data_IF_594363153477
#
_entry.id   IF_594363153477
#
_cell.length_a   1.000
_cell.length_b   1.000
_cell.length_c   1.000
_cell.angle_alpha   90.00
_cell.angle_beta   90.00
_cell.angle_gamma   90.00
#
_symmetry.space_group_name_H-M   'P 1'
#
loop_
_entity.id
_entity.type
_entity.pdbx_description
1 polymer ?
#
# COMPACT_ATOMS: atom_id res chain seq x y z
N UNK A 1 -19.14 -27.79 9.79
CA UNK A 1 -19.89 -27.54 10.14
C UNK A 1 -20.28 -26.14 9.86
N UNK A 2 -21.48 -25.60 8.95
CA UNK A 2 -21.98 -24.62 8.62
C UNK A 2 -22.96 -24.31 9.32
N UNK A 3 -22.28 -22.70 10.49
CA UNK A 3 -23.26 -22.19 11.09
C UNK A 3 -24.84 -21.70 10.59
N UNK A 4 -26.11 -22.05 11.52
CA UNK A 4 -27.10 -21.85 10.91
C UNK A 4 -27.09 -19.86 10.91
N UNK A 5 -26.36 -19.35 11.49
CA UNK A 5 -26.59 -17.95 11.05
C UNK A 5 -25.40 -17.99 9.46
N UNK A 6 -24.82 -18.42 9.25
CA UNK A 6 -24.19 -17.90 7.84
C UNK A 6 -25.37 -18.87 6.65
N UNK A 7 -26.25 -19.58 7.35
CA UNK A 7 -27.33 -20.29 6.29
C UNK A 7 -28.57 -19.35 6.19
N UNK A 8 -29.21 -18.74 7.34
CA UNK A 8 -29.97 -18.02 6.92
C UNK A 8 -29.39 -16.51 6.63
N UNK A 9 -28.47 -16.32 6.93
CA UNK A 9 -27.57 -14.73 5.81
C UNK A 9 -27.96 -15.05 4.30
N UNK A 10 -27.48 -16.52 3.96
CA UNK A 10 -27.46 -16.90 2.72
C UNK A 10 -28.66 -16.81 1.83
N UNK A 11 -29.79 -17.83 2.90
CA UNK A 11 -31.01 -18.26 1.61
C UNK A 11 -31.89 -17.49 2.14
N UNK A 12 -32.52 -16.56 3.38
CA UNK A 12 -33.31 -15.88 3.93
C UNK A 12 -33.01 -14.52 3.94
N UNK A 13 -31.70 -14.11 3.71
CA UNK A 13 -31.27 -12.74 3.68
C UNK A 13 -30.63 -12.32 2.48
N UNK A 14 -30.73 -13.44 0.96
CA UNK A 14 -29.99 -13.26 -0.11
C UNK A 14 -28.63 -12.37 0.42
N UNK A 15 -27.39 -12.72 1.44
CA UNK A 15 -26.46 -11.85 1.49
C UNK A 15 -25.40 -12.80 1.43
N UNK A 16 -24.27 -12.21 0.65
CA UNK A 16 -23.29 -13.33 0.07
C UNK A 16 -21.71 -12.74 0.72
N UNK A 17 -21.14 -13.37 1.18
CA UNK A 17 -20.17 -13.25 2.41
C UNK A 17 -18.62 -13.03 0.65
N UNK A 18 -18.17 -11.70 0.69
CA UNK A 18 -17.50 -11.60 -0.43
C UNK A 18 -16.52 -10.22 -0.35
N UNK A 19 -15.08 -10.89 -0.70
CA UNK A 19 -13.92 -9.75 -0.81
C UNK A 19 -14.23 -8.46 -0.53
N UNK A 20 -14.16 -7.72 -0.08
CA UNK A 20 -14.35 -6.48 -0.12
C UNK A 20 -12.65 -5.77 -0.54
N UNK A 21 -12.69 -5.36 -2.04
CA UNK A 21 -11.62 -4.56 -2.84
C UNK A 21 -11.95 -3.19 -2.42
N UNK A 22 -10.91 -2.06 -2.18
CA UNK A 22 -11.38 -0.23 -1.97
C UNK A 22 -10.34 0.05 -3.53
N UNK A 23 -11.15 1.23 -4.11
CA UNK A 23 -10.27 1.57 -5.26
C UNK A 23 -10.67 2.84 -5.42
N UNK A 24 -10.12 3.94 -5.45
CA UNK A 24 -10.26 5.39 -5.67
C UNK A 24 -11.06 5.10 -6.96
N UNK A 25 -12.45 6.06 -7.22
CA UNK A 25 -13.45 5.97 -8.33
C UNK A 25 -12.61 6.60 -9.18
N UNK A 26 -11.54 7.46 -9.39
CA UNK A 26 -10.70 7.80 -10.56
C UNK A 26 -9.34 6.97 -11.12
N UNK A 27 -9.55 5.85 -10.58
CA UNK A 27 -8.78 4.45 -10.91
C UNK A 27 -9.13 4.04 -12.53
N UNK A 28 -10.60 4.40 -12.55
CA UNK A 28 -11.56 3.49 -13.60
C UNK A 28 -12.35 4.83 -14.54
N UNK A 29 -11.89 5.77 -14.16
CA UNK A 29 -12.61 6.63 -15.16
C UNK A 29 -12.24 6.56 -16.54
N UNK A 30 -12.79 6.63 -17.59
CA UNK A 30 -12.78 6.32 -19.08
C UNK A 30 -11.01 7.12 -19.50
N UNK A 31 -11.03 8.45 -18.65
CA UNK A 31 -9.77 9.20 -19.24
C UNK A 31 -8.87 8.75 -18.43
N UNK A 32 -8.63 8.10 -17.56
CA UNK A 32 -7.53 7.31 -16.56
C UNK A 32 -7.46 6.23 -17.64
N UNK A 33 -8.16 5.65 -18.07
CA UNK A 33 -7.96 3.86 -18.81
C UNK A 33 -7.23 4.61 -19.85
N UNK A 34 -7.83 5.53 -21.12
CA UNK A 34 -7.37 5.47 -21.88
C UNK A 34 -5.89 6.22 -22.05
N UNK A 35 -5.44 6.75 -20.70
CA UNK A 35 -4.39 7.33 -20.57
C UNK A 35 -3.61 6.38 -20.71
N UNK A 36 -3.75 5.47 -19.50
CA UNK A 36 -3.17 4.36 -19.35
C UNK A 36 -2.55 3.33 -20.74
N UNK A 37 -3.86 2.96 -21.80
CA UNK A 37 -3.26 2.09 -22.82
C UNK A 37 -2.45 3.08 -23.57
N UNK A 38 -2.61 4.41 -23.97
CA UNK A 38 -1.83 5.11 -24.77
C UNK A 38 -0.46 5.18 -23.68
N UNK A 39 -0.04 5.58 -22.56
CA UNK A 39 1.29 5.27 -22.10
C UNK A 39 1.88 3.83 -22.31
N UNK A 40 0.69 2.29 -21.94
CA UNK A 40 1.22 1.10 -22.01
C UNK A 40 2.11 1.13 -24.06
N UNK A 41 1.12 1.36 -24.82
CA UNK A 41 1.55 1.51 -26.40
C UNK A 41 2.61 2.39 -26.59
N UNK A 42 2.92 3.21 -26.26
CA UNK A 42 4.04 4.21 -26.42
C UNK A 42 5.21 3.40 -25.36
N UNK A 43 5.56 2.83 -24.74
CA UNK A 43 6.68 1.86 -24.31
C UNK A 43 6.70 0.48 -24.78
N UNK A 44 5.65 -0.24 -25.22
CA UNK A 44 6.01 -0.91 -26.28
C UNK A 44 6.55 -0.72 -27.20
N UNK A 45 6.18 0.82 -28.27
CA UNK A 45 7.03 1.04 -29.97
C UNK A 45 8.32 1.35 -29.29
N UNK A 46 8.53 2.00 -28.23
CA UNK A 46 9.88 1.85 -27.56
C UNK A 46 11.31 0.70 -27.46
N UNK A 47 10.11 -0.30 -27.70
CA UNK A 47 10.79 -1.82 -27.44
C UNK A 47 11.36 -2.28 -25.85
N UNK A 48 10.60 -1.40 -25.23
CA UNK A 48 10.19 -2.10 -23.76
C UNK A 48 10.27 -3.58 -23.47
N UNK A 49 10.84 -4.16 -23.16
CA UNK A 49 10.77 -5.45 -22.44
C UNK A 49 10.97 -5.38 -21.07
N UNK A 50 9.62 -5.61 -20.57
CA UNK A 50 9.58 -6.13 -18.85
C UNK A 50 10.44 -6.92 -18.09
N UNK A 51 10.71 -8.03 -18.57
CA UNK A 51 11.78 -9.07 -18.49
C UNK A 51 12.92 -8.64 -18.20
N UNK A 52 13.04 -8.01 -19.50
CA UNK A 52 15.17 -8.12 -19.25
C UNK A 52 15.41 -6.26 -19.34
N UNK A 53 14.57 -5.26 -19.16
CA UNK A 53 15.35 -4.24 -19.24
C UNK A 53 14.26 -3.21 -18.30
N UNK A 54 13.77 -3.71 -17.36
CA UNK A 54 13.11 -3.39 -16.32
C UNK A 54 13.52 -3.65 -14.82
N UNK A 55 13.13 -2.12 -14.01
CA UNK A 55 13.26 -2.85 -12.47
C UNK A 55 12.44 -1.66 -12.09
N UNK A 56 11.12 -1.97 -11.40
CA UNK A 56 10.00 -1.87 -10.85
C UNK A 56 10.48 -0.86 -9.57
N UNK A 57 10.63 0.21 -9.03
CA UNK A 57 10.53 0.89 -7.69
C UNK A 57 9.10 0.90 -7.23
N UNK A 58 8.96 0.76 -6.15
CA UNK A 58 7.75 1.17 -5.54
C UNK A 58 7.87 1.45 -3.51
N UNK A 59 7.13 1.93 -3.39
CA UNK A 59 7.11 2.42 -1.77
C UNK A 59 5.71 2.17 -1.49
N UNK A 60 5.47 0.64 -1.26
CA UNK A 60 4.05 0.19 -0.20
C UNK A 60 3.70 0.36 0.98
N UNK A 61 2.82 1.21 1.30
CA UNK A 61 2.69 1.41 2.61
C UNK A 61 1.40 -0.03 3.48
N UNK A 62 2.75 -0.66 4.74
CA UNK A 62 2.06 -1.75 5.44
C UNK A 62 1.09 -0.88 6.48
N UNK A 63 -0.28 -1.10 6.36
CA UNK A 63 -0.84 -0.60 7.69
C UNK A 63 -1.18 -1.95 8.61
N UNK A 64 -0.74 -1.83 9.77
CA UNK A 64 -0.96 -3.07 10.92
C UNK A 64 -2.37 -3.62 10.74
N UNK A 65 -3.61 -2.73 10.35
CA UNK A 65 -4.85 -2.73 10.31
C UNK A 65 -5.39 -3.05 8.05
N UNK A 66 -4.61 -3.68 7.97
CA UNK A 66 -4.92 -4.14 6.69
C UNK A 66 -4.40 -5.97 6.90
N UNK A 67 -6.09 -6.16 7.39
CA UNK A 67 -6.70 -7.49 7.29
C UNK A 67 -7.81 -8.08 6.25
N UNK A 68 -7.50 -8.80 5.78
CA UNK A 68 -8.94 -8.62 5.02
C UNK A 68 -10.20 -9.04 5.80
N UNK A 69 -10.82 -7.53 5.60
CA UNK A 69 -11.88 -7.46 6.46
C UNK A 69 -13.30 -8.19 5.90
N UNK A 70 -13.67 -9.22 6.18
CA UNK A 70 -14.84 -9.73 5.42
C UNK A 70 -16.13 -9.54 6.22
N UNK A 71 -16.68 -8.77 5.15
CA UNK A 71 -18.02 -7.74 5.05
C UNK A 71 -19.27 -8.84 4.31
N UNK A 72 -20.35 -8.58 5.43
CA UNK A 72 -21.66 -8.55 4.35
C UNK A 72 -22.47 -7.70 3.65
N UNK A 73 -23.01 -7.80 2.33
CA UNK A 73 -23.69 -6.78 1.64
C UNK A 73 -24.80 -7.69 1.03
N UNK A 74 -25.72 -7.06 0.79
CA UNK A 74 -26.77 -7.48 0.19
C UNK A 74 -26.29 -8.12 -1.35
N UNK A 75 -27.34 -9.00 -1.89
CA UNK A 75 -27.14 -9.62 -2.73
C UNK A 75 -26.58 -8.41 -4.36
N UNK A 76 -25.78 -8.50 -4.91
CA UNK A 76 -25.27 -7.49 -6.05
C UNK A 76 -24.60 -6.02 -5.63
N UNK A 77 -24.97 -6.01 -4.64
CA UNK A 77 -24.13 -4.69 -3.57
C UNK A 77 -22.32 -4.71 -3.18
N UNK A 78 -21.80 -4.26 -3.29
CA UNK A 78 -20.20 -4.64 -2.51
C UNK A 78 -20.53 -3.97 -0.87
N UNK A 79 -20.00 -4.77 -0.15
CA UNK A 79 -19.61 -4.72 1.23
C UNK A 79 -18.40 -2.96 1.59
N UNK A 80 -18.74 -2.86 1.75
CA UNK A 80 -18.52 -1.10 2.26
C UNK A 80 -18.35 -0.55 3.56
N UNK A 81 -17.37 -0.11 4.38
CA UNK A 81 -17.91 -0.03 5.56
C UNK A 81 -16.84 1.59 5.59
N UNK A 82 -17.63 2.43 6.17
CA UNK A 82 -17.04 3.34 7.22
C UNK A 82 -16.46 3.74 8.51
N UNK A 83 -15.00 4.53 8.30
CA UNK A 83 -14.52 4.28 9.61
C UNK A 83 -13.49 5.78 9.83
N UNK A 84 -13.64 6.19 11.23
CA UNK A 84 -13.16 7.32 11.54
C UNK A 84 -11.87 7.65 11.14
N UNK A 85 -10.72 7.00 10.93
CA UNK A 85 -9.80 7.29 10.50
C UNK A 85 -9.38 5.70 9.61
N UNK A 86 -8.95 6.14 8.48
CA UNK A 86 -7.87 4.49 7.78
C UNK A 86 -6.38 4.43 8.21
N UNK A 87 -6.61 5.18 9.19
CA UNK A 87 -4.69 4.97 9.24
C UNK A 87 -4.44 4.48 10.51
N UNK A 88 -3.88 3.49 10.48
CA UNK A 88 -3.42 2.83 11.58
C UNK A 88 -1.55 2.57 11.96
N UNK A 89 -0.91 2.61 12.59
CA UNK A 89 0.72 1.98 12.81
C UNK A 89 0.95 1.45 11.16
N UNK A 90 1.59 2.51 10.65
CA UNK A 90 2.14 1.88 9.14
C UNK A 90 3.57 1.84 8.78
N UNK A 91 4.02 0.40 8.74
CA UNK A 91 5.92 0.49 8.36
C UNK A 91 5.43 0.91 6.49
N UNK A 92 6.49 1.62 5.85
CA UNK A 92 6.68 1.99 4.53
C UNK A 92 7.67 0.72 4.00
N UNK A 93 7.90 0.34 2.72
CA UNK A 93 9.39 -0.78 2.11
C UNK A 93 9.42 -0.19 1.11
N UNK A 94 10.62 0.47 0.81
CA UNK A 94 10.78 0.55 -0.45
C UNK A 94 11.43 -0.23 -1.19
N UNK A 95 11.51 -0.87 -2.38
CA UNK A 95 11.71 -2.03 -3.02
C UNK A 95 12.05 -1.90 -4.63
N UNK A 96 12.69 -2.38 -4.62
CA UNK A 96 13.14 -2.49 -6.32
C UNK A 96 12.94 -4.27 -6.88
N UNK A 97 12.28 -4.18 -7.83
CA UNK A 97 12.50 -5.48 -7.77
C UNK A 97 12.71 -5.83 -9.70
N UNK A 98 13.10 -6.26 -10.61
CA UNK A 98 13.18 -7.07 -11.66
C UNK A 98 12.49 -8.64 -11.93
N UNK A 99 12.42 -8.58 -13.24
CA UNK A 99 11.85 -10.21 -13.41
C UNK A 99 12.82 -11.28 -12.73
N UNK A 100 14.04 -11.05 -12.87
CA UNK A 100 15.07 -12.22 -12.24
C UNK A 100 14.87 -12.04 -10.36
N UNK A 101 14.96 -10.82 -9.79
CA UNK A 101 15.37 -11.20 -8.64
C UNK A 101 14.71 -9.46 -7.84
N UNK A 102 14.74 -9.46 -6.40
CA UNK A 102 14.51 -8.24 -5.79
C UNK A 102 16.24 -7.71 -5.80
N UNK A 103 16.04 -6.17 -6.78
CA UNK A 103 17.54 -5.76 -6.53
C UNK A 103 17.92 -5.34 -5.23
N UNK A 104 17.10 -4.59 -4.29
CA UNK A 104 17.09 -3.75 -2.79
C UNK A 104 15.39 -3.88 -1.97
N UNK A 105 15.68 -4.07 -1.10
CA UNK A 105 14.53 -4.14 0.09
C UNK A 105 14.84 -2.94 0.78
N UNK A 106 13.95 -2.02 1.52
CA UNK A 106 14.59 -1.37 2.52
C UNK A 106 13.09 -1.18 3.32
N UNK A 107 13.21 -1.41 5.00
CA UNK A 107 11.94 -1.08 5.70
C UNK A 107 12.14 -0.26 5.96
N UNK A 108 10.91 0.86 6.52
CA UNK A 108 11.11 2.47 6.73
C UNK A 108 9.86 1.92 8.55
N UNK A 109 10.07 2.30 9.45
CA UNK A 109 9.35 2.92 10.65
C UNK A 109 8.61 4.34 9.64
N UNK A 110 6.96 4.13 10.10
CA UNK A 110 7.03 5.51 9.91
C UNK A 110 7.22 6.50 11.77
N UNK A 111 7.78 7.44 11.06
CA UNK A 111 8.22 8.17 12.09
C UNK A 111 7.46 8.97 13.67
N UNK A 112 6.94 8.20 14.34
CA UNK A 112 6.73 8.95 15.62
C UNK A 112 4.90 9.10 15.12
N UNK A 113 4.04 8.74 15.22
CA UNK A 113 2.65 8.91 15.65
C UNK A 113 2.33 9.33 16.99
N UNK A 114 1.89 10.84 16.98
CA UNK A 114 1.35 10.85 18.00
C UNK A 114 0.56 10.11 18.63
N UNK A 115 0.88 9.52 19.97
CA UNK A 115 -0.13 8.57 20.71
C UNK A 115 -0.57 9.83 21.43
N UNK A 116 -2.28 9.50 21.19
CA UNK A 116 -3.24 10.54 21.48
C UNK A 116 -3.32 10.80 23.00
N UNK A 117 -2.78 12.07 23.73
CA UNK A 117 -3.06 12.11 24.86
C UNK A 117 -4.13 11.62 25.68
N UNK A 118 -4.46 10.50 26.31
CA UNK A 118 -5.41 10.21 27.16
C UNK A 118 -5.75 11.06 27.57
N UNK A 119 -6.50 11.92 27.88
CA UNK A 119 -7.08 12.88 28.46
C UNK A 119 -7.82 12.47 30.34
N UNK A 120 -6.25 12.20 30.75
CA UNK A 120 -6.33 12.12 32.07
C UNK A 120 -5.18 11.60 32.92
N UNK A 121 -3.90 12.51 32.57
CA UNK A 121 -3.33 12.85 33.23
C UNK A 121 -2.01 13.90 33.18
N UNK A 122 -2.18 14.67 34.99
CA UNK A 122 -1.97 15.36 35.65
C UNK A 122 -0.37 15.78 34.62
N UNK A 123 -0.21 16.80 34.67
CA UNK A 123 0.43 17.63 34.35
C UNK A 123 1.91 17.11 34.73
N UNK A 124 3.05 17.09 34.39
CA UNK A 124 4.45 17.02 34.45
C UNK A 124 5.27 17.48 33.05
N UNK A 125 6.67 17.99 34.13
CA UNK A 125 7.07 19.01 33.04
C UNK A 125 7.64 18.53 31.83
N UNK A 126 8.03 19.94 30.72
CA UNK A 126 8.81 19.44 29.60
C UNK A 126 9.91 18.94 29.95
N UNK A 127 10.73 17.81 28.67
CA UNK A 127 12.14 17.40 28.72
C UNK A 127 12.31 17.95 26.81
N UNK A 128 13.25 17.91 27.21
CA UNK A 128 14.14 18.44 25.82
C UNK A 128 14.33 17.33 24.59
N UNK A 129 14.34 18.77 23.54
CA UNK A 129 14.56 18.33 22.42
C UNK A 129 14.41 16.80 21.25
N UNK A 130 13.21 16.85 21.59
CA UNK A 130 12.42 15.76 20.19
C UNK A 130 12.84 16.04 18.78
N UNK A 131 14.36 15.75 18.23
CA UNK A 131 14.33 15.66 17.03
C UNK A 131 13.13 15.10 16.21
N UNK A 132 11.99 15.90 15.50
CA UNK A 132 11.07 15.51 14.76
C UNK A 132 11.74 14.67 13.59
N UNK A 133 11.72 13.83 13.66
CA UNK A 133 11.90 12.73 12.93
C UNK A 133 11.05 13.09 12.00
N UNK A 134 11.74 13.57 10.68
CA UNK A 134 10.60 13.45 9.33
C UNK A 134 9.61 12.43 8.78
N UNK A 135 8.28 12.90 8.82
CA UNK A 135 7.35 12.35 8.35
C UNK A 135 7.24 11.78 6.62
N UNK A 136 7.82 10.32 6.58
CA UNK A 136 7.68 9.58 5.07
C UNK A 136 8.90 9.73 5.09
N UNK A 137 8.76 9.16 3.85
CA UNK A 137 10.26 9.35 2.67
C UNK A 137 10.55 10.63 2.15
N UNK A 138 11.39 11.28 2.23
CA UNK A 138 12.10 12.46 1.81
C UNK A 138 12.63 12.15 0.00
N UNK A 139 12.80 12.59 -0.77
CA UNK A 139 13.69 12.93 -1.86
C UNK A 139 14.70 12.13 -1.82
N UNK A 140 15.09 12.96 -1.20
CA UNK A 140 17.01 12.30 -0.58
C UNK A 140 16.96 10.79 -0.07
N UNK A 141 15.87 10.35 0.31
CA UNK A 141 16.05 9.34 0.72
C UNK A 141 15.65 7.94 -0.55
N UNK A 142 15.06 8.52 -1.53
CA UNK A 142 14.30 7.86 -2.46
C UNK A 142 15.68 7.38 -3.52
N UNK A 143 16.37 8.65 -3.69
CA UNK A 143 17.76 9.11 -4.61
C UNK A 143 18.69 8.22 -3.79
N UNK A 144 18.53 8.45 -2.68
CA UNK A 144 19.95 7.24 -2.11
C UNK A 144 19.53 5.67 -2.19
N UNK A 145 18.24 5.64 -2.19
CA UNK A 145 17.69 3.96 -2.52
C UNK A 145 18.40 3.56 -3.75
N UNK A 146 18.07 4.71 -4.82
CA UNK A 146 17.86 4.47 -6.33
C UNK A 146 19.62 4.03 -6.03
N UNK A 147 20.62 4.75 -6.26
CA UNK A 147 22.07 5.06 -6.01
C UNK A 147 22.42 3.49 -5.47
N UNK A 148 22.25 3.09 -4.69
CA UNK A 148 22.26 1.91 -4.08
C UNK A 148 22.11 0.71 -4.60
N UNK A 149 20.36 0.87 -5.45
CA UNK A 149 20.23 -0.27 -6.23
C UNK A 149 20.77 -0.41 -7.47
N UNK A 150 21.43 0.86 -7.87
CA UNK A 150 21.93 0.67 -9.03
C UNK A 150 23.50 0.16 -8.92
N UNK A 151 24.26 0.72 -7.82
CA UNK A 151 25.20 0.03 -7.19
C UNK A 151 25.31 -1.86 -7.64
N UNK A 152 24.19 -2.32 -6.34
CA UNK A 152 24.03 -3.29 -6.66
C UNK A 152 23.85 -4.02 -7.84
N UNK A 153 23.34 -3.31 -8.90
CA UNK A 153 22.93 -3.91 -10.67
C UNK A 153 24.16 -3.80 -10.78
N UNK A 154 24.66 -3.19 -11.04
CA UNK A 154 26.26 -2.92 -11.32
C UNK A 154 27.39 -4.18 -11.22
N UNK A 155 26.95 -4.75 -9.89
CA UNK A 155 27.88 -6.15 -9.39
C UNK A 155 26.91 -7.37 -10.35
N UNK A 156 25.65 -7.34 -10.55
CA UNK A 156 24.90 -8.38 -10.78
C UNK A 156 24.22 -8.12 -12.43
N UNK A 157 25.27 -7.97 -13.69
CA UNK A 157 24.76 -8.05 -14.85
C UNK A 157 23.65 -8.37 -15.57
N UNK A 158 23.32 -9.43 -14.92
CA UNK A 158 21.98 -10.61 -15.00
C UNK A 158 21.00 -10.43 -14.62
N UNK A 159 20.84 -9.33 -13.90
CA UNK A 159 19.45 -8.32 -13.59
C UNK A 159 19.01 -7.75 -14.18
#
# INVERSE_FOLDING_TARGET
MKSRVAEFMKEECSLSLKVVSRHAIARNCEKTLEARAAWVKEWIEKGTNFLNNCVFVDEPGFDINIHRSRGCSAKDLTAIAETPSTKANSQTVIRAISAFSVAKLTIRESGNIKRRKIISATKTKAREDRISVPKGATSGHYVQFINDAMDIMNEFPEM
#
